data_IF_471481479583
#
_entry.id   IF_471481479583
#
_cell.length_a   1.000
_cell.length_b   1.000
_cell.length_c   1.000
_cell.angle_alpha   90.00
_cell.angle_beta   90.00
_cell.angle_gamma   90.00
#
_symmetry.space_group_name_H-M   'P 1'
#
loop_
_entity.id
_entity.type
_entity.pdbx_description
1 polymer ?
#
# COMPACT_ATOMS: atom_id res chain seq x y z
N UNK A 1 -5.86 -0.04 -14.31
CA UNK A 1 -6.08 -1.30 -13.59
C UNK A 1 -6.52 -1.24 -12.13
N UNK A 2 -7.59 -1.52 -11.69
CA UNK A 2 -8.04 -1.65 -9.87
C UNK A 2 -6.95 -2.62 -9.47
N UNK A 3 -6.74 -2.55 -8.03
CA UNK A 3 -5.95 -3.83 -7.48
C UNK A 3 -6.73 -4.75 -7.44
N UNK A 4 -8.04 -4.88 -7.38
CA UNK A 4 -8.83 -5.70 -7.41
C UNK A 4 -8.68 -6.59 -8.44
N UNK A 5 -8.19 -6.32 -9.97
CA UNK A 5 -7.46 -6.95 -10.91
C UNK A 5 -6.55 -7.69 -10.77
N UNK A 6 -5.91 -7.97 -10.10
CA UNK A 6 -4.36 -8.00 -9.55
C UNK A 6 -4.82 -9.71 -9.36
N UNK A 7 -4.12 -10.79 -9.67
CA UNK A 7 -4.39 -12.03 -8.92
C UNK A 7 -4.29 -11.78 -7.77
N UNK A 8 -4.83 -12.56 -6.56
CA UNK A 8 -5.18 -12.71 -5.03
C UNK A 8 -3.50 -12.37 -4.55
N UNK A 9 -2.50 -13.04 -5.06
CA UNK A 9 -1.43 -13.20 -4.32
C UNK A 9 -0.45 -11.91 -4.45
N UNK A 10 -0.87 -11.04 -5.77
CA UNK A 10 0.32 -10.08 -6.13
C UNK A 10 -0.92 -8.48 -5.60
N UNK A 11 -2.13 -8.81 -4.41
CA UNK A 11 -2.85 -7.91 -3.37
C UNK A 11 -2.05 -7.98 -2.50
N UNK A 12 -2.04 -6.34 -2.18
CA UNK A 12 -1.14 -5.69 -0.96
C UNK A 12 -1.73 -7.30 0.49
N UNK A 13 -2.94 -6.62 0.65
CA UNK A 13 -3.37 -7.13 1.98
C UNK A 13 -3.83 -8.80 2.31
N UNK A 14 -3.60 -9.20 0.68
CA UNK A 14 -3.64 -10.91 0.53
C UNK A 14 -1.94 -11.43 1.22
N UNK A 15 -0.98 -10.64 0.39
CA UNK A 15 0.01 -10.99 0.57
C UNK A 15 0.74 -11.00 1.83
N UNK A 16 -0.09 -9.55 2.75
CA UNK A 16 0.02 -9.36 4.17
C UNK A 16 -0.03 -10.39 4.66
N UNK A 17 -1.80 -10.87 4.84
CA UNK A 17 -2.08 -11.88 5.12
C UNK A 17 -1.21 -13.14 5.42
N UNK A 18 -0.91 -13.61 4.33
CA UNK A 18 -0.14 -15.03 3.93
C UNK A 18 1.44 -15.17 4.41
N UNK A 19 2.00 -13.64 3.85
CA UNK A 19 3.52 -13.56 4.27
C UNK A 19 4.12 -12.81 5.14
N UNK A 20 3.65 -11.67 5.99
CA UNK A 20 3.62 -10.98 6.61
C UNK A 20 4.25 -9.79 6.06
N UNK A 21 4.16 -8.53 6.96
CA UNK A 21 5.06 -6.77 6.48
C UNK A 21 6.46 -7.58 5.53
N UNK A 22 7.37 -8.42 6.37
CA UNK A 22 8.52 -8.56 5.32
C UNK A 22 8.40 -8.76 3.95
N UNK A 23 7.31 -9.16 3.55
CA UNK A 23 7.28 -9.55 1.65
C UNK A 23 6.43 -7.71 1.33
N UNK A 24 6.46 -6.96 1.84
CA UNK A 24 5.77 -5.90 1.11
C UNK A 24 6.78 -5.29 1.22
N UNK A 25 6.93 -3.99 -0.10
CA UNK A 25 7.72 -3.01 -0.20
C UNK A 25 6.23 -1.66 1.15
N UNK A 26 7.29 -0.85 1.26
CA UNK A 26 6.55 0.30 2.24
C UNK A 26 6.11 0.94 1.40
N UNK A 27 5.68 0.80 0.22
CA UNK A 27 4.03 1.47 -0.43
C UNK A 27 3.57 -0.24 -0.59
N UNK A 28 2.99 -0.86 -0.12
CA UNK A 28 2.62 -1.57 -0.31
C UNK A 28 1.65 -2.12 0.52
N UNK A 29 2.79 -1.91 1.76
CA UNK A 29 2.15 -2.31 3.19
C UNK A 29 1.26 -0.73 3.18
N UNK A 30 1.35 0.32 2.91
CA UNK A 30 1.24 1.54 3.28
C UNK A 30 -0.30 0.97 2.26
N UNK A 31 -0.48 0.90 1.13
CA UNK A 31 -1.73 0.31 0.28
C UNK A 31 -2.53 -0.55 0.94
N UNK A 32 -2.03 -1.51 1.83
CA UNK A 32 -2.69 -2.31 2.74
C UNK A 32 -3.31 -2.27 3.76
N UNK A 33 -2.47 -1.27 4.40
CA UNK A 33 -3.36 -0.35 5.58
C UNK A 33 -4.31 0.62 5.50
N UNK A 34 -3.97 1.75 4.20
CA UNK A 34 -5.28 2.03 3.88
C UNK A 34 -6.09 1.34 2.88
N UNK A 35 -5.99 0.33 2.56
CA UNK A 35 -7.11 -0.13 1.86
C UNK A 35 -7.53 -0.11 0.40
N UNK A 36 -8.40 1.38 0.40
CA UNK A 36 -8.81 1.92 -0.42
C UNK A 36 -8.76 3.55 -0.74
N UNK A 37 -8.94 3.27 -2.17
CA UNK A 37 -8.80 4.98 -2.26
C UNK A 37 -9.94 5.74 -2.10
N UNK A 38 -10.27 6.58 -2.48
CA UNK A 38 -11.13 7.89 -2.76
C UNK A 38 -12.18 8.57 -4.24
N UNK A 39 -13.15 9.32 -3.89
CA UNK A 39 -13.36 9.78 -5.01
C UNK A 39 -12.49 10.62 -6.06
N UNK A 40 -11.32 10.99 -5.52
CA UNK A 40 -10.42 11.82 -6.08
C UNK A 40 -8.96 11.38 -5.93
N UNK A 41 -8.82 9.84 -5.50
CA UNK A 41 -7.43 9.71 -5.42
C UNK A 41 -7.46 7.86 -5.25
N UNK A 42 -6.75 7.12 -6.35
CA UNK A 42 -6.47 5.85 -5.81
C UNK A 42 -5.68 5.85 -4.68
N UNK A 43 -5.82 4.46 -4.34
CA UNK A 43 -5.13 4.41 -3.03
C UNK A 43 -3.58 4.09 -2.89
N UNK A 44 -3.24 3.98 -4.34
CA UNK A 44 -1.50 4.21 -4.93
C UNK A 44 -1.13 5.67 -4.66
N UNK A 45 -1.93 6.26 -5.04
CA UNK A 45 -1.54 8.17 -5.07
C UNK A 45 -1.54 8.18 -3.78
N UNK A 46 -2.35 8.14 -2.93
CA UNK A 46 -2.86 7.93 -1.61
C UNK A 46 -1.73 7.55 -0.80
N UNK A 47 -0.87 6.22 -0.75
CA UNK A 47 0.05 5.91 -0.25
C UNK A 47 1.83 6.44 -0.69
N UNK A 48 1.43 7.25 -1.71
CA UNK A 48 2.89 7.97 -2.09
C UNK A 48 3.08 8.82 -1.28
N UNK A 49 1.84 9.66 -1.89
CA UNK A 49 2.03 10.95 -0.99
C UNK A 49 2.50 10.88 0.59
N UNK A 50 1.71 9.80 1.60
CA UNK A 50 1.83 9.21 2.56
C UNK A 50 3.65 8.65 2.81
N UNK A 51 3.88 8.04 2.23
CA UNK A 51 5.17 7.46 2.38
C UNK A 51 6.24 8.28 2.07
N UNK A 52 5.63 9.67 1.23
CA UNK A 52 6.79 10.92 1.23
C UNK A 52 6.97 11.69 1.81
N UNK A 53 5.56 11.93 3.23
CA UNK A 53 5.51 12.66 4.31
C UNK A 53 6.01 11.88 5.43
N UNK A 54 6.66 10.81 5.33
CA UNK A 54 6.73 9.97 6.35
C UNK A 54 8.55 9.58 5.96
N UNK A 55 8.85 9.76 5.08
CA UNK A 55 10.30 10.13 5.14
C UNK A 55 10.70 11.32 4.99
N UNK A 56 9.98 12.34 4.72
CA UNK A 56 10.25 13.92 5.12
C UNK A 56 10.17 13.95 6.44
N UNK A 57 9.76 13.40 7.82
CA UNK A 57 9.72 13.74 8.42
C UNK A 57 10.48 12.52 9.31
N UNK A 58 11.54 11.83 9.37
CA UNK A 58 12.64 10.95 9.54
C UNK A 58 12.01 9.81 9.99
N UNK A 59 10.68 9.48 9.35
CA UNK A 59 9.84 7.30 9.61
C UNK A 59 10.55 6.89 8.81
N UNK A 60 11.01 5.68 9.52
CA UNK A 60 11.30 4.32 8.56
C UNK A 60 10.20 3.65 8.91
N UNK A 61 9.85 2.77 7.56
CA UNK A 61 8.55 1.93 7.54
C UNK A 61 9.42 0.19 6.97
#
# INVERSE_FOLDING_TARGET
>A
MKISDRHPLDRPREKLARYGAARLSDLELLMAIIGSGNKQADVGKIAREVLKIVRQKGGDI
#
